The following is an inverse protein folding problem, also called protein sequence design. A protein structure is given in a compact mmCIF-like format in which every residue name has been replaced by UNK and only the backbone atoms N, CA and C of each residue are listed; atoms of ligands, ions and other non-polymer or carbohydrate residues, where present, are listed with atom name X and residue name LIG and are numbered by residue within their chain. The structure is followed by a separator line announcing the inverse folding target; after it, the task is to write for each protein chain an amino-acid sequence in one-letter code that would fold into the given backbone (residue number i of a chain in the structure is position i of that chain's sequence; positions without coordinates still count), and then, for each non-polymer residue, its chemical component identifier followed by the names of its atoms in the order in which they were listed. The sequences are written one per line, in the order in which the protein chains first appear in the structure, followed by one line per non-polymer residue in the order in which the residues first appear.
data_IF_722718551648
#
_entry.id   IF_722718551648
#
_cell.length_a   1.000
_cell.length_b   1.000
_cell.length_c   1.000
_cell.angle_alpha   90.00
_cell.angle_beta   90.00
_cell.angle_gamma   90.00
#
_symmetry.space_group_name_H-M   'P 1'
#
loop_
_entity.id
_entity.type
_entity.pdbx_description
1 polymer ?
#
# COMPACT_ATOMS: atom_id res chain seq x y z
N UNK A 1 -9.37 -36.62 -48.15
CA UNK A 1 -9.21 -37.13 -46.90
C UNK A 1 -9.12 -35.94 -46.27
N UNK A 2 -9.96 -35.15 -45.58
CA UNK A 2 -9.90 -34.01 -44.65
C UNK A 2 -9.46 -34.71 -43.65
N UNK A 3 -8.03 -34.00 -43.27
CA UNK A 3 -7.09 -34.07 -42.42
C UNK A 3 -8.15 -33.36 -41.23
N UNK A 4 -8.63 -33.55 -40.16
CA UNK A 4 -9.76 -32.50 -39.16
C UNK A 4 -8.34 -32.10 -38.25
N UNK A 5 -7.67 -31.50 -38.25
CA UNK A 5 -6.51 -30.82 -36.82
C UNK A 5 -7.13 -30.29 -36.02
N UNK A 6 -7.21 -31.40 -34.87
CA UNK A 6 -7.87 -30.76 -33.83
C UNK A 6 -6.93 -29.57 -33.13
N UNK A 7 -6.79 -28.41 -33.79
CA UNK A 7 -6.16 -27.34 -33.30
C UNK A 7 -6.00 -27.23 -31.40
N UNK A 8 -7.41 -27.60 -31.29
CA UNK A 8 -6.84 -27.65 -29.10
C UNK A 8 -5.88 -27.87 -28.76
N UNK A 9 -5.76 -29.42 -29.34
CA UNK A 9 -5.14 -30.70 -29.01
C UNK A 9 -3.69 -30.03 -29.30
N UNK A 10 -3.13 -29.67 -30.63
CA UNK A 10 -1.77 -29.45 -30.74
C UNK A 10 -1.34 -27.85 -30.21
N UNK A 11 -2.46 -27.57 -29.52
CA UNK A 11 -2.30 -25.88 -28.87
C UNK A 11 -1.73 -26.50 -27.19
N UNK A 12 -2.67 -27.30 -27.10
CA UNK A 12 -2.14 -28.16 -25.59
C UNK A 12 -0.73 -28.67 -25.21
N UNK A 13 -0.47 -29.57 -26.42
CA UNK A 13 0.85 -30.41 -27.10
C UNK A 13 1.93 -29.15 -26.92
N UNK A 14 1.55 -28.30 -27.47
CA UNK A 14 2.66 -27.33 -27.71
C UNK A 14 3.11 -26.84 -26.83
N UNK A 15 2.16 -26.20 -25.48
CA UNK A 15 1.52 -25.14 -24.26
C UNK A 15 2.40 -26.32 -23.09
N UNK A 16 2.64 -27.37 -23.55
CA UNK A 16 3.28 -28.71 -22.64
C UNK A 16 4.64 -29.11 -23.06
N UNK A 17 4.78 -28.29 -24.28
CA UNK A 17 6.60 -28.83 -24.95
C UNK A 17 6.92 -27.80 -24.81
N UNK A 18 6.79 -26.64 -24.23
CA UNK A 18 7.24 -25.02 -24.30
C UNK A 18 7.26 -24.86 -22.74
N UNK A 19 6.31 -25.81 -21.78
CA UNK A 19 6.64 -25.73 -20.41
C UNK A 19 7.94 -26.10 -19.97
N UNK A 20 8.65 -25.16 -19.06
CA UNK A 20 9.97 -24.83 -18.89
C UNK A 20 10.18 -26.57 -17.84
N UNK A 21 9.45 -27.12 -17.12
CA UNK A 21 9.35 -28.17 -16.29
C UNK A 21 9.86 -29.38 -17.10
N UNK A 22 9.42 -29.27 -18.58
CA UNK A 22 9.66 -30.73 -19.88
C UNK A 22 10.87 -30.41 -20.22
N UNK A 23 11.66 -29.00 -20.10
CA UNK A 23 12.84 -29.07 -20.34
C UNK A 23 14.05 -29.35 -19.72
N UNK A 24 13.94 -29.71 -18.27
CA UNK A 24 14.45 -30.32 -17.33
C UNK A 24 15.08 -29.13 -16.50
N UNK A 25 14.18 -27.94 -16.55
CA UNK A 25 14.71 -26.67 -16.07
C UNK A 25 13.59 -26.60 -14.94
N UNK A 26 13.05 -27.44 -13.87
CA UNK A 26 12.90 -27.40 -12.77
C UNK A 26 12.79 -26.19 -12.07
N UNK A 27 12.36 -25.25 -11.88
CA UNK A 27 12.61 -23.83 -11.07
C UNK A 27 12.44 -24.48 -9.64
N UNK A 28 13.95 -25.25 -9.00
CA UNK A 28 13.64 -24.93 -7.43
C UNK A 28 12.97 -23.85 -6.99
N UNK A 29 12.06 -24.50 -6.26
CA UNK A 29 11.28 -23.40 -5.55
C UNK A 29 12.08 -22.99 -4.45
N UNK A 30 12.63 -22.06 -4.30
CA UNK A 30 13.43 -21.37 -3.35
C UNK A 30 12.92 -20.89 -2.03
N UNK A 31 13.76 -21.18 -0.94
CA UNK A 31 12.53 -20.78 0.69
C UNK A 31 12.64 -19.66 0.61
N UNK A 32 13.13 -18.76 -0.25
CA UNK A 32 12.38 -17.79 -0.78
C UNK A 32 10.72 -17.16 -1.14
N UNK A 33 10.98 -17.91 -2.45
CA UNK A 33 9.37 -18.28 -2.81
C UNK A 33 8.37 -18.49 -1.81
N UNK A 34 8.75 -19.73 -1.01
CA UNK A 34 7.81 -20.70 0.03
C UNK A 34 7.45 -19.15 0.88
N UNK A 35 8.77 -18.60 1.32
CA UNK A 35 8.32 -17.56 2.19
C UNK A 35 7.13 -16.32 1.81
N UNK A 36 7.43 -16.05 0.15
CA UNK A 36 6.69 -15.13 0.23
C UNK A 36 5.03 -15.26 -0.59
N UNK A 37 5.16 -16.96 -0.72
CA UNK A 37 4.02 -17.25 -0.95
C UNK A 37 2.42 -17.44 0.26
N UNK A 38 3.42 -17.98 1.58
CA UNK A 38 2.96 -18.09 2.81
C UNK A 38 2.82 -16.57 3.35
N UNK A 39 3.42 -15.47 3.39
CA UNK A 39 3.03 -14.45 3.80
C UNK A 39 2.05 -13.90 2.83
N UNK A 40 1.79 -14.26 1.61
CA UNK A 40 0.61 -13.96 0.49
C UNK A 40 -0.63 -14.34 0.74
N UNK A 41 -0.59 -15.69 1.15
CA UNK A 41 -1.45 -16.45 1.70
C UNK A 41 -2.54 -16.02 3.05
N UNK A 42 -1.56 -15.71 4.47
CA UNK A 42 -1.80 -15.06 5.31
C UNK A 42 -2.36 -14.07 5.11
N UNK A 43 -1.91 -12.58 4.24
CA UNK A 43 -2.28 -11.46 3.60
C UNK A 43 -3.72 -11.52 3.46
N UNK A 44 -3.72 -12.74 2.17
CA UNK A 44 -5.37 -12.84 1.54
C UNK A 44 -6.43 -13.32 2.86
N UNK A 45 -5.90 -14.03 3.39
CA UNK A 45 -6.55 -14.18 4.79
C UNK A 45 -6.76 -13.72 5.01
N UNK A 46 -6.51 -12.28 5.31
CA UNK A 46 -6.27 -11.39 6.46
C UNK A 46 -7.58 -10.10 5.86
N UNK A 47 -8.05 -10.35 4.26
CA UNK A 47 -8.56 -9.35 3.96
C UNK A 47 -9.88 -9.80 4.05
N UNK A 48 -10.97 -8.64 4.22
CA UNK A 48 -12.11 -9.08 4.79
C UNK A 48 -13.02 -7.49 4.10
N UNK A 49 -14.32 -7.86 3.92
CA UNK A 49 -14.89 -6.56 2.98
C UNK A 49 -16.14 -6.12 4.60
N UNK A 50 -16.24 -5.12 5.12
CA UNK A 50 -17.17 -4.84 5.89
C UNK A 50 -17.89 -3.30 5.99
N UNK A 51 -18.20 -3.02 5.97
CA UNK A 51 -18.97 -1.31 6.15
C UNK A 51 -19.00 -0.55 5.04
N UNK A 52 -18.64 -1.31 3.59
CA UNK A 52 -18.11 -0.45 2.46
C UNK A 52 -16.65 -0.67 1.71
N UNK A 53 -16.06 -1.20 3.33
CA UNK A 53 -14.43 -0.71 2.93
C UNK A 53 -13.92 -2.19 3.08
N UNK A 54 -12.74 -2.30 2.13
CA UNK A 54 -12.08 -3.42 2.39
C UNK A 54 -10.95 -3.24 3.82
N UNK A 55 -10.83 -4.24 4.76
CA UNK A 55 -9.88 -4.09 5.91
C UNK A 55 -8.76 -5.44 5.51
N UNK A 56 -7.93 -4.69 5.71
CA UNK A 56 -6.57 -5.82 5.31
C UNK A 56 -5.41 -5.80 7.01
N UNK A 57 -4.73 -7.01 6.90
CA UNK A 57 -3.76 -6.52 7.61
C UNK A 57 -2.05 -6.14 7.16
N UNK A 58 -1.40 -5.59 7.66
CA UNK A 58 0.28 -5.70 6.67
C UNK A 58 0.93 -6.92 6.25
N UNK A 59 1.31 -7.05 5.41
CA UNK A 59 1.86 -8.15 5.10
C UNK A 59 3.54 -8.58 5.86
N UNK A 60 3.57 -8.73 6.84
CA UNK A 60 4.59 -8.43 7.98
C UNK A 60 5.77 -9.58 7.13
N UNK A 61 6.77 -9.08 7.37
CA UNK A 61 8.01 -10.12 7.14
C UNK A 61 8.14 -10.89 8.73
N UNK A 62 8.56 -12.44 8.55
CA UNK A 62 9.09 -12.63 9.48
C UNK A 62 9.70 -12.07 10.86
N UNK A 63 8.66 -12.33 11.60
CA UNK A 63 9.58 -11.44 13.15
C UNK A 63 9.81 -9.88 13.31
N UNK A 64 9.43 -9.21 11.98
CA UNK A 64 9.77 -7.72 11.60
C UNK A 64 8.61 -7.13 12.60
N UNK A 65 7.57 -7.88 12.98
CA UNK A 65 6.08 -6.31 13.64
C UNK A 65 7.21 -6.44 14.96
N UNK A 66 7.59 -7.50 15.80
CA UNK A 66 7.92 -7.23 17.20
C UNK A 66 9.48 -6.72 17.00
N UNK A 67 10.17 -6.74 16.00
CA UNK A 67 11.50 -5.75 16.09
C UNK A 67 11.56 -4.30 15.60
N UNK A 68 10.10 -4.00 14.93
CA UNK A 68 9.87 -2.12 14.97
C UNK A 68 9.56 -1.87 16.01
N UNK A 69 10.87 -0.73 16.34
CA UNK A 69 10.91 -0.21 17.14
C UNK A 69 9.73 1.36 16.88
N UNK A 70 9.45 1.78 18.15
CA UNK A 70 8.96 3.55 17.70
C UNK A 70 10.07 4.94 17.04
N UNK A 71 8.91 5.28 15.87
CA UNK A 71 9.78 6.54 15.21
C UNK A 71 9.75 7.83 15.59
N UNK A 72 8.31 8.01 16.58
CA UNK A 72 8.13 9.20 17.24
C UNK A 72 8.91 10.53 17.58
N UNK A 73 10.52 9.68 18.03
CA UNK A 73 11.32 11.11 18.13
C UNK A 73 11.30 12.34 16.67
N UNK A 74 11.43 11.46 15.54
CA UNK A 74 11.54 11.84 13.98
C UNK A 74 10.26 12.36 13.73
N UNK A 75 9.49 11.86 13.64
CA UNK A 75 8.02 12.03 12.94
C UNK A 75 7.74 13.05 14.01
N UNK A 76 8.01 13.40 15.19
CA UNK A 76 7.49 15.34 16.10
C UNK A 76 8.53 16.10 15.62
N UNK A 77 9.81 15.71 15.90
CA UNK A 77 11.00 16.71 14.73
C UNK A 77 10.32 17.03 13.59
N UNK A 78 9.80 16.33 12.42
CA UNK A 78 9.45 16.31 11.28
C UNK A 78 7.58 17.58 11.43
N UNK A 79 7.29 16.91 12.37
CA UNK A 79 5.58 17.53 13.03
C UNK A 79 6.17 18.93 13.39
N UNK A 80 7.00 19.40 14.34
CA UNK A 80 7.50 20.73 14.77
C UNK A 80 7.61 22.07 13.99
N UNK A 81 8.39 21.27 12.68
CA UNK A 81 8.74 22.08 10.95
C UNK A 81 7.55 22.19 10.85
N UNK A 82 6.97 21.47 10.37
CA UNK A 82 5.44 21.75 9.70
C UNK A 82 4.76 22.99 10.78
N UNK A 83 4.42 22.39 11.80
CA UNK A 83 3.93 23.38 12.44
C UNK A 83 4.10 25.03 12.98
N UNK A 84 5.72 25.20 12.84
CA UNK A 84 6.60 26.80 12.53
C UNK A 84 6.04 26.73 11.32
N UNK A 85 5.94 26.57 9.85
CA UNK A 85 5.46 26.73 8.60
C UNK A 85 4.13 27.19 9.04
N UNK A 86 3.21 26.36 9.72
CA UNK A 86 1.56 26.80 10.11
C UNK A 86 1.80 28.36 10.51
N UNK A 87 2.25 28.78 11.37
CA UNK A 87 2.58 30.00 12.13
C UNK A 87 2.76 31.21 11.07
N UNK A 88 3.56 30.77 9.87
CA UNK A 88 4.15 31.63 8.79
C UNK A 88 2.99 32.13 7.32
N UNK A 89 2.10 30.92 7.63
CA UNK A 89 1.24 30.83 6.44
C UNK A 89 -0.24 30.12 6.96
N UNK A 90 -0.67 30.86 6.82
CA UNK A 90 -2.24 30.91 7.47
C UNK A 90 -2.99 29.99 6.49
N UNK A 91 -2.61 30.73 5.59
CA UNK A 91 -3.68 29.89 4.30
C UNK A 91 -2.95 28.06 3.78
N UNK A 92 -1.78 27.77 4.40
CA UNK A 92 -1.37 26.53 4.07
C UNK A 92 -2.09 25.75 5.31
N UNK A 93 -2.35 26.15 6.49
CA UNK A 93 -3.09 26.00 7.62
C UNK A 93 -4.18 25.73 8.24
N UNK A 94 -5.33 26.35 7.10
CA UNK A 94 -6.57 25.97 6.91
C UNK A 94 -6.65 24.73 5.88
N UNK A 95 -5.81 24.73 4.97
CA UNK A 95 -5.77 24.25 3.81
C UNK A 95 -5.58 22.42 4.15
N UNK A 96 -4.65 22.56 5.28
CA UNK A 96 -4.24 21.14 5.97
C UNK A 96 -5.32 20.80 6.83
N UNK A 97 -5.48 21.35 7.62
CA UNK A 97 -6.46 21.62 8.59
C UNK A 97 -8.12 21.06 8.15
N UNK A 98 -8.56 21.55 6.85
CA UNK A 98 -9.32 21.08 6.44
C UNK A 98 -9.35 19.38 5.52
N UNK A 99 -8.38 19.09 5.02
CA UNK A 99 -7.40 17.83 4.37
C UNK A 99 -7.59 17.12 5.94
N UNK A 100 -7.10 16.93 7.00
CA UNK A 100 -7.23 16.12 8.09
C UNK A 100 -8.66 16.08 8.86
N UNK A 101 -9.62 17.14 8.82
CA UNK A 101 -11.15 17.29 8.82
C UNK A 101 -12.30 15.87 8.39
N UNK A 102 -11.79 16.27 6.63
CA UNK A 102 -12.34 15.66 5.90
C UNK A 102 -11.59 14.09 6.04
N UNK A 103 -10.50 13.59 6.60
CA UNK A 103 -10.20 12.46 6.98
C UNK A 103 -10.52 11.82 7.86
N UNK A 104 -10.83 12.51 9.08
CA UNK A 104 -11.58 12.31 10.22
C UNK A 104 -13.68 12.03 9.90
N UNK A 105 -14.01 12.86 9.44
CA UNK A 105 -15.54 12.60 8.67
C UNK A 105 -15.35 11.37 7.90
N UNK A 106 -14.42 11.14 6.86
CA UNK A 106 -14.88 9.92 6.08
C UNK A 106 -13.79 8.97 6.83
N UNK A 107 -14.07 8.75 8.48
CA UNK A 107 -13.29 7.71 9.32
C UNK A 107 -12.10 7.26 8.13
N UNK A 108 -11.09 8.13 7.84
CA UNK A 108 -9.88 7.51 7.18
C UNK A 108 -8.99 7.63 8.21
N UNK A 109 -8.83 8.37 9.41
CA UNK A 109 -7.99 8.47 10.57
C UNK A 109 -9.15 8.75 11.68
N UNK A 110 -8.83 8.32 12.64
CA UNK A 110 -9.21 8.42 14.28
C UNK A 110 -8.22 8.88 15.50
N UNK A 111 -8.65 9.18 16.29
CA UNK A 111 -8.15 9.99 17.33
C UNK A 111 -7.70 9.04 18.45
N UNK A 112 -6.45 8.99 18.73
CA UNK A 112 -5.73 7.87 19.60
C UNK A 112 -6.55 8.27 20.71
N UNK A 113 -7.13 7.27 21.75
CA UNK A 113 -7.35 7.49 23.27
C UNK A 113 -6.84 7.68 23.82
N UNK A 114 -6.61 9.01 25.17
CA UNK A 114 -5.59 8.97 25.99
C UNK A 114 -5.46 8.11 26.56
N UNK A 115 -5.96 7.21 26.83
CA UNK A 115 -5.76 5.88 27.56
C UNK A 115 -4.88 4.97 26.96
N UNK A 116 -4.78 5.04 25.55
CA UNK A 116 -4.19 4.01 25.06
C UNK A 116 -2.58 5.39 24.17
N UNK A 117 -2.10 6.24 24.48
CA UNK A 117 -1.13 7.22 24.45
C UNK A 117 0.17 6.96 25.02
N UNK A 118 0.07 5.89 25.80
CA UNK A 118 1.15 5.53 26.68
C UNK A 118 1.22 3.74 26.96
N UNK A 119 0.60 3.02 26.00
CA UNK A 119 0.27 1.83 25.83
C UNK A 119 1.50 0.99 25.73
N UNK A 120 2.26 -0.11 26.24
CA UNK A 120 3.37 -0.63 26.10
C UNK A 120 3.71 -1.68 25.35
N UNK A 121 2.54 -1.65 24.39
CA UNK A 121 2.72 -2.31 22.67
C UNK A 121 3.14 -1.62 21.64
N UNK A 122 3.38 -2.18 20.42
CA UNK A 122 3.99 -1.72 19.35
C UNK A 122 3.43 -0.88 18.77
N UNK A 123 4.14 0.39 18.57
CA UNK A 123 3.70 1.68 18.24
C UNK A 123 4.52 2.14 17.32
N UNK A 124 4.46 2.76 16.07
CA UNK A 124 5.12 3.52 15.31
C UNK A 124 4.37 4.94 14.34
N UNK A 125 5.42 6.29 14.53
CA UNK A 125 4.44 7.01 14.29
C UNK A 125 5.31 7.35 13.02
N UNK A 126 4.03 7.94 12.12
CA UNK A 126 4.67 8.28 10.37
C UNK A 126 4.76 9.32 10.55
N UNK A 127 5.93 10.06 9.95
CA UNK A 127 5.95 11.50 10.11
C UNK A 127 4.97 11.84 8.34
N UNK A 128 4.76 12.83 8.58
CA UNK A 128 3.90 13.62 7.37
C UNK A 128 4.33 14.92 6.80
N UNK A 129 3.95 15.46 5.60
CA UNK A 129 4.01 16.41 5.30
C UNK A 129 3.23 16.87 4.18
N UNK A 130 3.08 18.73 3.86
CA UNK A 130 2.07 18.90 2.96
C UNK A 130 2.74 19.25 1.64
N UNK A 131 2.44 18.24 0.68
CA UNK A 131 2.93 18.46 -0.72
C UNK A 131 1.40 18.96 -1.63
N UNK A 132 2.18 20.38 -1.88
CA UNK A 132 0.87 21.58 -2.57
C UNK A 132 1.14 21.51 -3.88
N UNK A 133 0.67 20.79 -4.78
CA UNK A 133 0.11 20.85 -6.18
C UNK A 133 -0.43 22.12 -7.02
N UNK A 134 0.48 22.83 -7.78
CA UNK A 134 0.24 24.24 -8.11
C UNK A 134 -0.47 23.93 -9.42
N UNK A 135 -0.61 22.76 -10.33
CA UNK A 135 -1.00 22.48 -11.22
C UNK A 135 -2.41 21.90 -11.24
N UNK A 136 -3.05 21.39 -10.09
CA UNK A 136 -4.73 20.94 -9.79
C UNK A 136 -5.32 22.29 -9.07
N UNK A 137 -7.23 22.72 -10.43
CA UNK A 137 -7.82 23.40 -9.54
C UNK A 137 -8.52 22.76 -8.51
N UNK A 138 -8.52 21.53 -8.10
CA UNK A 138 -9.41 21.03 -7.51
C UNK A 138 -8.85 20.25 -6.08
N UNK A 139 -7.64 20.10 -5.93
CA UNK A 139 -6.80 19.16 -4.71
C UNK A 139 -5.32 20.24 -4.54
N UNK A 140 -5.48 21.53 -3.66
CA UNK A 140 -4.36 22.35 -4.04
C UNK A 140 -3.47 21.37 -2.95
N UNK A 141 -4.02 20.76 -1.73
CA UNK A 141 -2.64 20.17 -1.07
C UNK A 141 -3.31 18.74 -0.45
N UNK A 142 -1.71 18.04 -0.31
CA UNK A 142 -2.12 16.17 -0.26
C UNK A 142 -1.42 16.15 1.27
N UNK A 143 -2.08 15.37 2.31
CA UNK A 143 -0.57 15.06 3.28
C UNK A 143 -0.05 13.86 2.35
N UNK A 144 0.96 13.54 2.69
CA UNK A 144 1.84 12.62 2.42
C UNK A 144 3.00 12.26 3.49
N UNK A 145 2.14 10.80 3.91
CA UNK A 145 2.81 9.73 5.48
C UNK A 145 4.17 9.53 4.88
N UNK A 146 5.23 9.25 5.39
CA UNK A 146 6.47 8.84 5.21
C UNK A 146 6.73 7.39 6.09
N UNK A 147 6.54 6.18 5.41
CA UNK A 147 6.57 4.92 6.16
C UNK A 147 8.08 4.11 5.31
N UNK A 148 9.15 5.37 5.14
CA UNK A 148 10.56 5.08 5.22
C UNK A 148 11.25 5.53 6.08
N UNK A 149 10.39 6.68 6.66
CA UNK A 149 11.54 7.52 7.72
C UNK A 149 11.89 6.61 8.89
N UNK A 150 13.38 6.25 9.14
CA UNK A 150 13.98 5.96 10.80
C UNK A 150 14.66 6.83 11.03
N UNK A 151 15.35 6.16 12.50
CA UNK A 151 16.46 6.85 12.77
C UNK A 151 17.66 6.08 12.57
N UNK A 152 19.09 6.31 12.51
CA UNK A 152 20.40 6.12 12.04
C UNK A 152 20.12 4.42 12.91
N UNK A 153 20.45 3.34 12.27
CA UNK A 153 20.63 1.89 12.65
C UNK A 153 18.96 1.03 13.20
N UNK A 154 18.23 1.72 13.09
CA UNK A 154 16.70 1.26 13.22
C UNK A 154 15.80 1.03 11.71
N UNK A 155 14.56 0.20 11.91
CA UNK A 155 13.88 -0.47 10.82
C UNK A 155 12.96 0.59 10.69
N UNK A 156 12.36 0.64 9.24
CA UNK A 156 11.70 1.77 8.57
C UNK A 156 10.47 0.57 8.97
N UNK A 157 8.88 1.10 8.57
CA UNK A 157 7.89 0.54 8.50
C UNK A 157 8.13 -0.25 7.23
N UNK A 158 8.06 0.48 5.96
CA UNK A 158 8.69 -0.50 4.99
C UNK A 158 9.68 -1.46 5.11
N UNK A 159 10.47 -1.42 5.59
CA UNK A 159 11.59 -2.16 5.70
C UNK A 159 11.29 -3.37 6.51
N UNK A 160 10.64 -3.20 6.89
CA UNK A 160 9.42 -4.70 8.04
C UNK A 160 8.28 -5.06 6.97
N UNK A 161 7.91 -3.96 5.90
CA UNK A 161 6.78 -5.15 5.49
C UNK A 161 7.04 -6.28 4.73
N UNK A 162 6.33 -6.80 3.39
CA UNK A 162 6.87 -7.51 2.48
C UNK A 162 5.96 -6.55 1.36
N UNK A 163 6.92 -6.51 0.24
CA UNK A 163 6.83 -5.70 -0.66
C UNK A 163 5.38 -6.04 -1.53
N UNK A 164 4.91 -7.19 -1.51
CA UNK A 164 3.84 -8.31 -1.78
C UNK A 164 4.24 -8.27 -3.53
N UNK A 165 2.74 -9.09 -4.45
CA UNK A 165 3.68 -8.90 -6.03
C UNK A 165 3.07 -7.82 -6.35
N UNK A 166 3.80 -7.77 -7.79
CA UNK A 166 3.68 -6.62 -8.79
C UNK A 166 2.45 -6.77 -9.85
N UNK A 167 1.06 -6.21 -8.84
CA UNK A 167 -0.37 -6.53 -9.85
C UNK A 167 -0.29 -5.50 -11.08
N UNK A 168 0.57 -5.06 -11.28
CA UNK A 168 1.02 -3.41 -12.35
C UNK A 168 1.08 -4.46 -13.71
N UNK A 169 -0.06 -4.32 -14.84
CA UNK A 169 -0.38 -5.12 -15.51
C UNK A 169 0.83 -4.95 -16.61
N UNK A 170 0.96 -5.24 -17.49
CA UNK A 170 2.09 -5.10 -18.80
C UNK A 170 1.51 -3.73 -19.63
N UNK A 171 2.25 -2.55 -19.52
CA UNK A 171 1.84 -1.59 -20.03
C UNK A 171 1.49 -1.47 -21.29
N UNK A 172 2.34 -2.52 -22.39
CA UNK A 172 2.45 -2.76 -23.29
C UNK A 172 0.62 -3.10 -24.09
N UNK A 173 0.59 -4.34 -23.04
CA UNK A 173 -0.80 -5.14 -23.17
C UNK A 173 -1.86 -4.24 -22.93
N UNK A 174 -1.99 -3.48 -22.12
CA UNK A 174 -2.61 -2.55 -21.66
C UNK A 174 -3.25 -1.53 -22.05
N UNK A 175 -2.08 -0.87 -23.11
CA UNK A 175 -2.47 0.22 -24.07
C UNK A 175 -3.41 -0.42 -25.39
N UNK A 176 -2.42 -1.79 -26.04
CA UNK A 176 -3.32 -2.35 -26.91
C UNK A 176 -4.68 -2.54 -26.90
N UNK A 177 -4.95 -3.43 -25.41
CA UNK A 177 -6.63 -3.15 -24.95
C UNK A 177 -7.30 -1.96 -24.82
N UNK A 178 -6.62 -0.74 -24.73
CA UNK A 178 -7.08 0.53 -24.68
C UNK A 178 -7.53 0.70 -26.17
N UNK A 179 -6.84 -0.15 -26.90
CA UNK A 179 -7.30 0.45 -28.59
C UNK A 179 -7.89 -0.36 -29.22
N UNK A 180 -8.79 -1.82 -28.64
CA UNK A 180 -9.35 -2.65 -29.08
C UNK A 180 -10.72 -2.04 -29.30
N UNK A 181 -11.00 -1.15 -28.54
CA UNK A 181 -12.80 -0.87 -28.60
C UNK A 181 -12.81 0.24 -29.22
N UNK A 182 -13.77 1.31 -29.54
CA UNK A 182 -13.46 2.15 -30.55
C UNK A 182 -13.86 3.40 -28.87
N UNK A 183 -14.14 3.01 -28.11
CA UNK A 183 -14.45 3.96 -27.48
C UNK A 183 -13.86 3.17 -25.75
N UNK A 184 -13.07 4.38 -25.17
CA UNK A 184 -12.29 4.18 -23.77
C UNK A 184 -12.95 4.93 -22.98
N UNK A 185 -13.21 4.52 -21.75
CA UNK A 185 -13.76 5.11 -20.67
C UNK A 185 -12.76 5.49 -19.33
N UNK A 186 -12.68 6.79 -18.74
CA UNK A 186 -11.38 7.19 -18.08
C UNK A 186 -11.95 7.54 -17.20
N UNK A 187 -11.22 7.05 -15.77
CA UNK A 187 -12.03 7.94 -14.57
C UNK A 187 -10.58 7.67 -13.69
N UNK A 188 -10.73 8.81 -12.55
CA UNK A 188 -9.52 9.08 -11.59
C UNK A 188 -10.34 8.74 -10.46
N UNK A 189 -10.32 7.51 -9.59
CA UNK A 189 -10.84 7.19 -8.54
C UNK A 189 -10.45 8.34 -7.18
N UNK A 190 -10.68 9.12 -6.54
CA UNK A 190 -10.48 10.06 -5.24
C UNK A 190 -10.43 8.99 -4.16
N UNK A 191 -9.25 9.31 -3.86
CA UNK A 191 -8.74 8.88 -2.47
C UNK A 191 -8.75 6.81 -2.25
N UNK A 192 -8.75 6.32 -3.61
CA UNK A 192 -8.66 4.90 -3.84
C UNK A 192 -7.79 4.26 -2.70
N UNK A 193 -6.60 4.93 -1.77
CA UNK A 193 -5.95 4.16 -1.54
C UNK A 193 -6.47 4.20 0.11
N UNK A 194 -6.90 5.32 0.76
CA UNK A 194 -7.25 5.58 1.52
C UNK A 194 -8.88 5.12 2.04
N UNK A 195 -9.56 4.19 1.20
CA UNK A 195 -10.55 3.71 1.30
C UNK A 195 -10.24 1.96 1.67
N UNK A 196 -9.06 1.69 1.80
CA UNK A 196 -8.83 0.50 2.41
C UNK A 196 -8.42 0.56 3.93
N UNK A 197 -9.48 0.16 4.71
CA UNK A 197 -9.47 -0.40 6.33
C UNK A 197 -8.11 -0.88 6.36
N UNK A 198 -6.70 -0.26 7.54
CA UNK A 198 -6.09 -1.39 8.26
C UNK A 198 -7.04 -2.23 9.62
N UNK A 199 -7.04 -2.94 9.97
CA UNK A 199 -7.20 -3.86 10.93
C UNK A 199 -6.90 -3.00 12.29
N UNK A 200 -7.96 -2.99 13.43
CA UNK A 200 -7.80 -2.45 15.08
C UNK A 200 -6.24 -2.67 15.32
N UNK A 201 -6.10 -3.97 15.14
CA UNK A 201 -4.69 -4.53 15.66
C UNK A 201 -3.92 -4.17 15.30
N UNK A 202 -3.67 -3.09 14.07
CA UNK A 202 -1.99 -2.92 13.34
C UNK A 202 -2.31 -1.33 13.07
N UNK A 203 -3.39 -0.71 13.75
CA UNK A 203 -3.56 0.69 13.50
C UNK A 203 -2.24 1.96 14.22
N UNK A 204 -2.10 1.18 15.47
CA UNK A 204 -1.02 1.50 16.09
C UNK A 204 0.56 1.46 15.31
N UNK A 205 0.59 1.31 13.98
CA UNK A 205 1.54 1.16 13.77
C UNK A 205 1.50 2.43 12.54
N UNK A 206 0.56 2.74 12.61
CA UNK A 206 0.32 4.36 11.44
C UNK A 206 -0.03 5.75 12.55
N UNK A 207 0.04 5.63 13.67
CA UNK A 207 0.10 7.00 14.22
C UNK A 207 0.64 8.21 13.73
N UNK A 208 0.52 9.02 13.84
CA UNK A 208 1.04 10.67 12.97
C UNK A 208 0.55 11.91 14.11
N UNK A 209 1.05 12.91 14.39
CA UNK A 209 0.80 14.08 14.84
C UNK A 209 0.12 15.12 14.81
#
# INVERSE_FOLDING_TARGET
MTVIVNESNISKQLSEFWDLENLGIEAEVSDEENIDNDIMSEFDAGISYQNKRYKVKFPWKPNMKTLLENNKEIARKIFLKLRSRFKNDSSLFEDYKLVVNNYLSEKIVERVPFEEENLKHNIFYLPHRAVIRTDKTTSKLRIVFDASSHAKAQLSLNDCLHTGLNFIPNLFFLLIKFRVNPIAFVADIKMAFLMIEIDESERDFTRFF
#
